data_IF_625795422087
#
_entry.id   IF_625795422087
#
_cell.length_a   1.000
_cell.length_b   1.000
_cell.length_c   1.000
_cell.angle_alpha   90.00
_cell.angle_beta   90.00
_cell.angle_gamma   90.00
#
_symmetry.space_group_name_H-M   'P 1'
#
loop_
_entity.id
_entity.type
_entity.pdbx_description
1 polymer ?
#
# COMPACT_ATOMS: atom_id res chain seq x y z
N UNK A 1 -35.65 8.55 70.92
CA UNK A 1 -35.76 8.30 69.37
C UNK A 1 -35.08 8.90 68.91
N UNK A 2 -33.82 8.11 67.88
CA UNK A 2 -32.93 8.61 67.60
C UNK A 2 -33.27 8.75 65.94
N UNK A 3 -33.33 9.77 65.25
CA UNK A 3 -34.11 10.03 63.58
C UNK A 3 -32.47 9.86 62.90
N UNK A 4 -32.29 9.34 62.23
CA UNK A 4 -31.11 9.22 61.78
C UNK A 4 -31.04 9.97 60.49
N UNK A 5 -30.20 11.05 59.87
CA UNK A 5 -30.17 11.53 58.64
C UNK A 5 -29.27 10.53 57.68
N UNK A 6 -29.93 10.27 56.33
CA UNK A 6 -28.97 9.55 55.60
C UNK A 6 -29.06 10.79 54.50
N UNK A 7 -27.86 10.96 54.39
CA UNK A 7 -26.99 11.43 53.39
C UNK A 7 -26.65 10.86 52.53
N UNK A 8 -27.03 11.15 51.27
CA UNK A 8 -27.18 10.48 49.83
C UNK A 8 -25.97 10.71 49.04
N UNK A 9 -24.61 10.45 49.05
CA UNK A 9 -23.51 10.46 48.57
C UNK A 9 -24.08 10.32 46.86
N UNK A 10 -24.34 11.40 45.85
CA UNK A 10 -23.41 11.42 44.99
C UNK A 10 -22.60 10.89 43.81
N UNK A 11 -22.03 9.59 44.07
CA UNK A 11 -20.71 9.70 43.11
C UNK A 11 -20.94 10.28 41.50
N UNK A 12 -20.35 11.60 41.35
CA UNK A 12 -20.33 11.53 40.17
C UNK A 12 -19.54 10.38 38.98
N UNK A 13 -20.37 9.99 38.49
CA UNK A 13 -20.15 8.95 36.93
C UNK A 13 -19.13 10.05 36.18
N UNK A 14 -17.59 8.91 36.27
CA UNK A 14 -16.28 9.18 35.55
C UNK A 14 -16.86 8.90 34.16
N UNK A 15 -16.87 9.96 33.72
CA UNK A 15 -17.11 9.85 32.08
C UNK A 15 -15.93 9.74 31.51
N UNK A 16 -15.55 8.17 30.88
CA UNK A 16 -14.78 8.13 30.31
C UNK A 16 -15.02 8.95 28.81
N UNK A 17 -13.31 9.90 29.13
CA UNK A 17 -13.29 10.46 27.80
C UNK A 17 -13.14 9.33 26.64
N UNK A 18 -13.90 9.57 26.11
CA UNK A 18 -13.76 8.59 24.30
C UNK A 18 -12.86 9.11 23.74
N UNK A 19 -11.94 7.88 23.28
CA UNK A 19 -11.06 8.00 22.27
C UNK A 19 -10.93 8.56 21.52
N UNK A 20 -9.79 9.08 20.93
CA UNK A 20 -9.82 9.53 19.64
C UNK A 20 -9.92 8.69 18.66
N UNK A 21 -10.35 9.30 17.41
CA UNK A 21 -10.42 7.94 16.07
C UNK A 21 -8.70 7.59 16.16
N UNK A 22 -7.66 8.37 16.33
CA UNK A 22 -6.60 7.99 16.03
C UNK A 22 -5.88 6.80 17.08
N UNK A 23 -6.32 7.23 18.59
CA UNK A 23 -5.70 6.38 19.82
C UNK A 23 -6.57 5.23 19.45
N UNK A 24 -7.94 5.11 19.25
CA UNK A 24 -8.86 3.95 18.72
C UNK A 24 -8.43 2.97 18.21
N UNK A 25 -8.02 3.69 16.83
CA UNK A 25 -7.53 2.94 15.73
C UNK A 25 -6.02 2.72 16.00
N UNK A 26 -5.08 3.54 16.20
CA UNK A 26 -3.34 3.06 16.42
C UNK A 26 -3.42 2.33 17.77
N UNK A 27 -4.25 1.92 18.71
CA UNK A 27 -4.34 1.17 19.21
C UNK A 27 -4.76 -0.19 19.15
N UNK A 28 -5.95 -0.57 18.11
CA UNK A 28 -5.94 -1.51 17.24
C UNK A 28 -5.08 -2.47 16.47
N UNK A 29 -3.95 -1.09 15.97
CA UNK A 29 -3.25 -1.89 15.14
C UNK A 29 -2.15 -2.32 15.90
N UNK A 30 -1.86 -1.27 17.33
CA UNK A 30 -0.65 -2.20 18.26
C UNK A 30 -0.85 -3.80 18.65
N UNK A 31 -2.28 -3.64 19.27
CA UNK A 31 -3.18 -4.46 19.41
C UNK A 31 -2.66 -6.41 18.24
N UNK A 32 -3.06 -5.48 17.04
CA UNK A 32 -3.20 -7.20 16.10
C UNK A 32 -2.19 -7.17 15.83
N UNK A 33 -0.93 -6.31 15.33
CA UNK A 33 0.76 -6.17 14.97
C UNK A 33 1.82 -6.52 15.56
N UNK A 34 1.64 -4.84 16.98
CA UNK A 34 2.89 -4.47 17.12
C UNK A 34 2.75 -2.84 17.15
N UNK A 35 3.97 -2.43 18.00
CA UNK A 35 3.70 -0.86 17.63
C UNK A 35 4.69 -0.69 16.64
N UNK A 36 4.61 0.65 15.83
CA UNK A 36 5.50 1.28 14.52
C UNK A 36 6.45 1.77 15.39
N UNK A 37 7.65 2.10 15.36
CA UNK A 37 8.27 2.93 16.64
C UNK A 37 8.04 4.50 15.48
N UNK A 38 8.73 5.26 16.67
CA UNK A 38 9.09 6.63 15.96
C UNK A 38 10.19 6.57 15.20
N UNK A 39 10.64 7.23 13.96
CA UNK A 39 11.34 7.07 12.43
C UNK A 39 11.88 8.20 12.30
N UNK A 40 12.87 7.72 11.16
CA UNK A 40 13.60 9.27 10.46
C UNK A 40 13.35 8.71 9.06
N UNK A 41 12.61 9.50 7.96
CA UNK A 41 13.15 9.25 6.47
C UNK A 41 14.61 9.15 6.14
N UNK A 42 15.28 10.13 6.68
CA UNK A 42 16.47 10.29 6.27
C UNK A 42 17.37 8.92 6.00
N UNK A 43 17.04 7.86 7.61
CA UNK A 43 17.33 6.45 7.62
C UNK A 43 17.09 5.57 6.33
N UNK A 44 16.15 6.02 5.84
CA UNK A 44 15.38 4.97 4.70
C UNK A 44 16.58 4.92 3.29
N UNK A 45 16.60 3.76 2.87
CA UNK A 45 17.14 3.87 1.41
C UNK A 45 16.47 5.09 0.52
N UNK A 46 17.12 5.59 -0.82
CA UNK A 46 17.22 6.27 -1.55
C UNK A 46 16.50 5.68 -2.55
N UNK A 47 14.91 5.29 -3.09
CA UNK A 47 14.60 5.17 -4.54
C UNK A 47 15.28 5.62 -5.96
N UNK A 48 16.02 5.29 -6.51
CA UNK A 48 16.95 5.39 -7.81
C UNK A 48 16.07 6.22 -8.87
N UNK A 49 16.24 7.56 -9.67
CA UNK A 49 15.08 7.53 -10.55
C UNK A 49 16.88 7.79 -11.51
N UNK A 50 16.60 6.39 -12.67
CA UNK A 50 17.59 6.27 -13.39
C UNK A 50 17.08 6.75 -15.09
N UNK A 51 18.08 7.20 -15.60
CA UNK A 51 17.95 7.71 -17.50
C UNK A 51 18.82 6.58 -18.23
N UNK A 52 18.25 5.78 -18.50
CA UNK A 52 19.30 4.56 -19.44
C UNK A 52 20.32 4.23 -18.38
N UNK A 53 19.77 3.51 -17.03
CA UNK A 53 20.47 3.14 -16.02
C UNK A 53 21.86 4.32 -15.60
N UNK A 54 21.64 5.51 -15.47
CA UNK A 54 22.44 6.24 -15.34
C UNK A 54 21.65 7.16 -14.13
N UNK A 55 21.91 7.31 -12.78
CA UNK A 55 21.01 8.29 -11.75
C UNK A 55 21.12 9.34 -12.51
N UNK A 56 19.57 10.01 -11.91
CA UNK A 56 19.77 11.45 -12.00
C UNK A 56 19.38 11.90 -10.65
N UNK A 57 19.69 13.25 -10.00
CA UNK A 57 19.91 13.46 -9.19
C UNK A 57 19.99 14.99 -8.47
N UNK A 58 20.21 15.80 -10.26
CA UNK A 58 19.35 17.25 -10.04
C UNK A 58 18.79 17.96 -10.58
N UNK A 59 17.35 17.12 -10.91
CA UNK A 59 15.91 17.41 -11.21
C UNK A 59 15.47 16.14 -11.38
N UNK A 60 13.78 16.40 -11.37
CA UNK A 60 12.80 15.63 -12.10
C UNK A 60 12.87 15.74 -13.06
N UNK A 61 13.51 14.20 -13.66
CA UNK A 61 13.13 14.29 -15.46
C UNK A 61 11.58 14.37 -15.71
N UNK A 62 10.76 14.42 -16.76
CA UNK A 62 9.88 14.42 -17.62
C UNK A 62 9.50 12.41 -17.50
N UNK A 63 10.49 11.84 -17.62
CA UNK A 63 10.48 10.34 -18.04
C UNK A 63 11.62 9.54 -17.32
N UNK A 64 11.82 8.20 -17.05
CA UNK A 64 12.61 7.61 -16.47
C UNK A 64 12.70 6.13 -16.97
N UNK A 65 13.22 4.97 -16.15
CA UNK A 65 13.72 4.09 -16.44
C UNK A 65 12.21 2.68 -15.67
N UNK A 66 12.28 3.78 -14.44
CA UNK A 66 11.22 2.58 -13.72
C UNK A 66 10.51 3.82 -12.76
N UNK A 67 9.20 4.16 -13.34
CA UNK A 67 8.05 4.98 -13.29
C UNK A 67 7.61 5.08 -11.49
N UNK A 68 6.98 6.33 -10.76
CA UNK A 68 6.61 5.52 -9.50
C UNK A 68 5.24 4.86 -9.63
N UNK A 69 4.59 4.78 -10.64
CA UNK A 69 3.56 3.86 -11.09
C UNK A 69 1.91 4.12 -10.43
N UNK A 70 1.96 5.37 -9.86
CA UNK A 70 0.83 5.95 -9.09
C UNK A 70 0.66 7.53 -8.95
N UNK A 71 -0.18 7.98 -9.63
CA UNK A 71 -0.35 9.15 -9.75
C UNK A 71 0.04 10.22 -8.59
N UNK A 72 0.89 10.93 -9.13
CA UNK A 72 1.31 12.08 -7.83
C UNK A 72 0.31 13.42 -8.29
N UNK A 73 -0.44 13.14 -9.00
CA UNK A 73 -1.51 14.51 -9.11
C UNK A 73 -1.27 15.46 -10.03
N UNK A 74 -1.26 16.56 -10.09
CA UNK A 74 -1.39 17.36 -11.55
C UNK A 74 -0.65 18.77 -11.22
N UNK A 75 0.10 18.44 -10.05
CA UNK A 75 0.47 19.61 -9.38
C UNK A 75 1.69 19.22 -9.12
N UNK A 76 2.67 17.70 -9.35
CA UNK A 76 3.85 17.14 -9.28
C UNK A 76 4.70 17.54 -10.10
N UNK A 77 6.18 17.13 -10.01
CA UNK A 77 6.91 17.07 -11.17
C UNK A 77 7.00 15.58 -11.51
N UNK A 78 6.02 15.28 -11.75
CA UNK A 78 5.95 14.16 -12.79
C UNK A 78 5.98 12.32 -11.94
N UNK A 79 6.42 11.74 -12.44
CA UNK A 79 6.39 10.33 -12.21
C UNK A 79 7.91 9.55 -11.53
N UNK A 80 8.73 10.65 -12.27
CA UNK A 80 9.87 10.24 -11.88
C UNK A 80 11.10 11.26 -11.22
N UNK A 81 10.34 12.02 -9.59
CA UNK A 81 11.06 12.89 -8.11
C UNK A 81 12.05 12.06 -7.92
N UNK A 82 13.47 12.32 -7.96
CA UNK A 82 14.32 11.65 -6.90
C UNK A 82 13.83 12.06 -5.48
N UNK A 83 14.78 11.25 -4.42
CA UNK A 83 14.80 11.40 -3.40
C UNK A 83 13.57 10.62 -2.15
N UNK A 84 12.74 10.11 -2.87
CA UNK A 84 12.02 8.65 -2.43
C UNK A 84 12.56 8.05 -1.75
N UNK A 85 12.25 7.52 0.08
CA UNK A 85 12.71 6.80 0.60
C UNK A 85 12.01 5.78 1.28
N UNK A 86 12.17 4.52 1.09
CA UNK A 86 11.57 3.35 1.60
C UNK A 86 12.52 3.03 2.89
N UNK A 87 11.83 2.30 4.09
CA UNK A 87 12.15 2.08 5.34
C UNK A 87 11.69 0.38 5.54
N UNK A 88 12.12 0.04 5.92
CA UNK A 88 12.08 -1.20 6.52
C UNK A 88 11.60 -1.50 8.09
N UNK A 89 10.36 -1.17 9.04
CA UNK A 89 10.47 -1.30 10.30
C UNK A 89 10.25 -2.59 11.35
N UNK A 90 10.35 -3.49 10.18
CA UNK A 90 9.89 -5.19 10.61
C UNK A 90 10.45 -5.47 11.21
N UNK A 91 9.61 -6.10 12.73
CA UNK A 91 10.23 -6.98 13.95
C UNK A 91 10.26 -8.58 13.70
N UNK A 92 10.61 -9.63 14.20
CA UNK A 92 10.44 -11.10 14.20
C UNK A 92 8.67 -11.56 13.85
N UNK A 93 7.97 -10.19 14.49
CA UNK A 93 6.28 -11.13 14.26
C UNK A 93 5.56 -9.77 13.61
N UNK A 94 6.01 -8.73 13.08
CA UNK A 94 5.15 -7.73 12.20
C UNK A 94 6.17 -7.08 10.86
N UNK A 95 5.30 -6.83 9.65
CA UNK A 95 6.54 -6.57 8.44
C UNK A 95 5.74 -5.45 8.54
N UNK A 96 6.88 -3.95 8.24
CA UNK A 96 6.65 -2.99 8.39
C UNK A 96 7.25 -2.45 7.41
N UNK A 97 6.59 -1.56 6.57
CA UNK A 97 7.19 -0.67 5.29
C UNK A 97 6.71 1.02 5.26
N UNK A 98 7.89 1.77 5.31
CA UNK A 98 7.24 3.29 4.63
C UNK A 98 7.84 4.03 3.58
N UNK A 99 6.86 4.68 3.30
CA UNK A 99 7.41 5.63 2.13
C UNK A 99 7.23 6.74 2.33
N UNK A 100 8.53 7.45 2.23
CA UNK A 100 8.46 8.64 2.47
C UNK A 100 8.59 9.33 1.28
N UNK A 101 7.55 10.16 0.55
CA UNK A 101 7.18 10.32 -1.08
C UNK A 101 7.58 11.74 -1.31
N UNK A 102 8.70 12.21 -2.41
CA UNK A 102 8.39 12.75 -3.02
C UNK A 102 7.91 12.71 -4.55
N UNK A 103 6.89 13.89 -4.24
CA UNK A 103 6.34 14.62 -5.55
C UNK A 103 6.46 15.67 -6.31
N UNK A 104 7.35 16.51 -5.54
CA UNK A 104 8.36 17.82 -5.98
C UNK A 104 9.67 17.31 -5.40
N UNK A 105 10.51 17.62 -6.71
CA UNK A 105 11.69 17.72 -6.47
C UNK A 105 11.90 18.48 -5.35
N UNK A 106 13.15 17.89 -4.49
CA UNK A 106 14.12 18.49 -3.75
C UNK A 106 15.04 18.06 -3.49
N UNK A 107 16.33 18.39 -2.89
CA UNK A 107 17.54 18.40 -2.30
C UNK A 107 17.25 17.04 -1.86
N UNK A 108 18.78 16.22 -1.84
CA UNK A 108 18.77 15.35 -1.57
C UNK A 108 19.25 15.16 0.18
N UNK A 109 19.27 16.20 0.76
CA UNK A 109 19.37 16.38 2.25
C UNK A 109 18.27 17.05 2.49
N UNK A 110 16.93 17.51 1.35
CA UNK A 110 15.60 17.85 2.48
C UNK A 110 14.47 16.80 3.42
N UNK A 111 14.59 17.29 4.41
CA UNK A 111 14.21 16.72 5.25
C UNK A 111 12.14 16.67 5.30
N UNK A 112 11.94 17.49 4.37
CA UNK A 112 10.72 17.50 3.83
C UNK A 112 9.85 16.38 2.98
N UNK A 113 8.84 16.19 2.58
CA UNK A 113 8.63 15.02 2.01
C UNK A 113 6.59 15.48 1.50
N UNK A 114 6.44 14.54 0.71
CA UNK A 114 4.62 15.48 -0.14
C UNK A 114 3.77 14.84 0.87
N UNK A 115 4.57 13.21 1.06
CA UNK A 115 3.23 12.56 2.24
C UNK A 115 4.33 11.00 2.36
N UNK A 116 4.30 10.45 3.70
CA UNK A 116 4.75 9.71 4.42
C UNK A 116 3.74 8.72 5.09
N UNK A 117 3.70 7.50 4.16
CA UNK A 117 2.68 6.32 4.02
C UNK A 117 3.45 5.10 5.14
N UNK A 118 2.70 4.64 5.30
CA UNK A 118 2.99 3.30 6.58
C UNK A 118 2.24 2.47 6.25
N UNK A 119 2.90 0.72 6.04
CA UNK A 119 1.85 -0.46 5.53
C UNK A 119 2.68 -1.27 6.75
N UNK A 120 1.62 -1.51 8.08
CA UNK A 120 2.29 -2.37 9.07
C UNK A 120 1.19 -3.79 9.03
N UNK A 121 1.93 -4.93 8.77
CA UNK A 121 1.42 -6.07 8.69
C UNK A 121 1.84 -7.43 9.64
N UNK A 122 0.93 -7.91 10.13
CA UNK A 122 1.23 -9.44 10.80
C UNK A 122 0.77 -10.24 9.88
N UNK A 123 2.24 -11.09 9.10
CA UNK A 123 2.07 -12.36 8.32
C UNK A 123 1.93 -13.79 8.98
N UNK A 124 1.38 -13.74 10.50
CA UNK A 124 0.72 -14.86 10.73
C UNK A 124 -0.43 -14.69 10.87
N UNK A 125 -1.60 -13.88 11.26
CA UNK A 125 -2.60 -13.08 11.09
C UNK A 125 -3.15 -12.80 9.94
N UNK A 126 -2.90 -11.88 9.17
CA UNK A 126 -2.99 -11.33 8.04
C UNK A 126 -3.32 -9.70 8.45
N UNK A 127 -3.52 -9.47 9.64
CA UNK A 127 -3.83 -8.07 10.15
C UNK A 127 -2.85 -6.50 9.76
N UNK A 128 -3.72 -6.19 8.58
CA UNK A 128 -2.47 -5.07 8.15
C UNK A 128 -3.69 -3.56 8.49
N UNK A 129 -2.66 -2.60 8.92
CA UNK A 129 -2.94 -1.46 8.89
C UNK A 129 -2.17 -0.38 8.17
N UNK A 130 -2.66 0.70 8.43
CA UNK A 130 -2.97 1.86 7.29
C UNK A 130 -2.71 3.18 7.89
N UNK A 131 -1.25 4.07 7.02
CA UNK A 131 -1.10 5.43 8.20
C UNK A 131 -0.80 5.93 6.88
N UNK A 132 -1.02 7.42 6.85
CA UNK A 132 -0.88 7.87 5.86
C UNK A 132 -0.53 9.78 6.31
N UNK A 133 0.18 10.43 6.43
CA UNK A 133 0.67 12.20 6.49
C UNK A 133 0.99 12.46 5.40
N UNK A 134 -0.02 13.66 4.85
CA UNK A 134 0.20 13.89 3.33
C UNK A 134 0.54 15.63 3.82
N UNK A 135 0.93 16.71 2.61
CA UNK A 135 1.13 17.99 2.90
C UNK A 135 -0.34 18.17 2.41
N UNK A 136 -0.30 19.27 3.27
CA UNK A 136 -1.32 20.31 3.32
C UNK A 136 -1.49 21.71 2.92
N UNK A 137 -1.75 22.74 2.80
CA UNK A 137 -2.41 23.86 2.86
C UNK A 137 -1.08 24.59 3.62
N UNK A 138 -0.64 23.97 4.72
CA UNK A 138 0.52 23.75 5.78
C UNK A 138 1.77 24.20 5.38
N UNK A 139 2.06 23.35 4.22
CA UNK A 139 3.17 22.84 3.40
C UNK A 139 3.61 21.54 3.73
N UNK A 140 4.48 20.90 3.44
CA UNK A 140 4.97 19.11 2.95
C UNK A 140 5.52 18.77 4.33
N UNK A 141 5.50 17.72 4.87
CA UNK A 141 5.47 17.22 5.93
C UNK A 141 6.41 16.68 6.31
N UNK A 142 6.95 16.91 7.42
CA UNK A 142 8.60 16.89 8.40
C UNK A 142 8.68 15.44 8.26
N UNK A 143 9.86 14.39 7.60
CA UNK A 143 9.91 13.36 7.91
C UNK A 143 11.47 13.46 8.88
N UNK A 144 11.80 13.93 10.01
CA UNK A 144 12.40 14.31 10.52
C UNK A 144 11.57 14.02 11.80
N UNK A 145 12.00 13.22 13.01
CA UNK A 145 11.67 12.02 14.15
C UNK A 145 9.88 11.96 14.31
N UNK A 146 9.62 11.32 12.51
CA UNK A 146 8.23 11.23 12.64
C UNK A 146 7.47 10.53 13.65
N UNK A 147 6.49 10.52 14.31
CA UNK A 147 5.75 10.20 15.44
C UNK A 147 5.38 8.84 15.43
N UNK A 148 4.97 8.07 16.11
CA UNK A 148 3.97 6.46 16.01
C UNK A 148 2.63 6.73 15.57
N UNK A 149 2.70 6.30 14.94
CA UNK A 149 0.98 6.06 14.51
C UNK A 149 0.15 5.60 15.02
N UNK A 150 0.71 4.35 16.27
CA UNK A 150 0.03 3.28 16.74
C UNK A 150 -0.43 4.47 17.92
N UNK A 151 0.85 5.53 18.18
CA UNK A 151 0.51 6.00 19.77
C UNK A 151 -0.29 7.62 19.25
N UNK A 152 -0.96 7.58 18.14
CA UNK A 152 -1.14 8.86 17.53
C UNK A 152 -2.45 9.48 18.91
N UNK A 153 -2.45 10.79 19.53
CA UNK A 153 -3.61 10.97 20.17
C UNK A 153 -4.71 12.01 19.22
N UNK A 154 -3.89 12.35 18.31
CA UNK A 154 -4.75 13.83 17.43
C UNK A 154 -4.24 13.68 16.25
N UNK A 155 -4.59 14.31 15.34
CA UNK A 155 -4.73 14.78 13.85
C UNK A 155 -3.22 15.66 13.58
N UNK A 156 -2.47 15.73 14.55
CA UNK A 156 -1.47 16.85 14.37
C UNK A 156 -0.48 16.51 13.40
N UNK A 157 -0.25 15.17 13.36
CA UNK A 157 0.63 14.76 11.73
C UNK A 157 -0.36 13.54 11.40
N UNK A 158 -0.68 12.95 11.84
CA UNK A 158 -1.18 11.72 10.90
C UNK A 158 -2.73 12.20 10.56
N UNK A 159 -3.36 11.38 9.18
CA UNK A 159 -4.47 11.66 9.11
C UNK A 159 -5.18 10.59 9.70
N UNK A 160 -6.56 11.33 9.74
CA UNK A 160 -7.62 10.64 10.56
C UNK A 160 -8.14 8.92 9.80
N UNK A 161 -8.16 7.84 10.72
CA UNK A 161 -8.42 6.85 9.81
C UNK A 161 -9.40 6.45 9.03
N UNK A 162 -10.58 7.68 9.05
CA UNK A 162 -12.05 8.06 7.73
C UNK A 162 -10.99 7.96 6.64
N UNK A 163 -9.89 9.27 6.66
CA UNK A 163 -9.35 9.98 5.65
C UNK A 163 -8.54 8.92 4.93
N UNK A 164 -8.03 8.30 5.50
CA UNK A 164 -7.24 7.09 5.12
C UNK A 164 -8.00 6.13 4.43
N UNK A 165 -9.00 5.59 5.11
CA UNK A 165 -9.73 4.68 4.43
C UNK A 165 -10.56 5.10 3.16
N UNK A 166 -10.80 6.45 3.23
CA UNK A 166 -11.18 7.06 1.67
C UNK A 166 -9.95 7.35 0.49
N UNK A 167 -8.64 7.29 0.72
CA UNK A 167 -7.90 7.49 0.24
C UNK A 167 -7.72 5.44 -0.67
N UNK A 168 -8.64 4.90 -0.75
CA UNK A 168 -8.59 3.65 -1.41
C UNK A 168 -7.81 3.05 -1.70
N UNK A 169 -6.36 3.36 -0.36
CA UNK A 169 -5.35 1.91 -0.87
C UNK A 169 -5.73 0.68 -0.80
N UNK A 170 -6.60 0.32 0.09
CA UNK A 170 -6.80 -1.01 0.03
C UNK A 170 -6.86 -1.55 -1.44
N UNK A 171 -7.68 -0.32 -2.22
CA UNK A 171 -7.98 -0.65 -3.51
C UNK A 171 -7.43 -1.45 -4.40
N UNK A 172 -6.09 -0.34 -4.49
CA UNK A 172 -4.67 -0.65 -5.39
C UNK A 172 -4.44 -1.80 -4.54
N UNK A 173 -4.19 -2.13 -3.32
CA UNK A 173 -3.36 -3.39 -2.82
C UNK A 173 -4.42 -4.42 -2.49
N UNK A 174 -5.08 -4.65 -3.24
CA UNK A 174 -6.74 -5.77 -3.37
C UNK A 174 -6.11 -7.59 -3.11
N UNK A 175 -4.44 -7.83 -3.53
CA UNK A 175 -3.90 -8.68 -3.22
C UNK A 175 -3.13 -8.79 -2.06
N UNK A 176 -1.98 -7.95 -1.76
CA UNK A 176 -1.59 -7.86 -0.60
C UNK A 176 -0.99 -6.60 -0.13
N UNK A 177 -0.22 -6.92 1.15
CA UNK A 177 -0.37 -5.55 1.91
C UNK A 177 1.08 -4.64 0.81
N UNK A 178 2.30 -5.41 0.53
CA UNK A 178 2.92 -4.73 0.10
C UNK A 178 3.32 -5.48 -1.67
N UNK A 179 3.06 -4.42 -2.58
CA UNK A 179 3.04 -4.47 -3.63
C UNK A 179 4.33 -4.56 -4.43
N UNK A 180 4.45 -4.82 -5.85
CA UNK A 180 5.61 -4.69 -6.49
C UNK A 180 5.57 -3.88 -7.30
N UNK A 181 6.37 -2.99 -8.00
CA UNK A 181 6.56 -1.74 -8.87
C UNK A 181 7.77 -1.93 -9.49
N UNK A 182 8.18 -1.78 -10.66
CA UNK A 182 8.96 -1.68 -11.06
C UNK A 182 10.07 -0.49 -10.32
N UNK A 183 9.54 0.29 -10.13
CA UNK A 183 10.06 1.46 -8.84
C UNK A 183 10.40 1.12 -7.71
N UNK A 184 9.45 0.27 -6.95
CA UNK A 184 9.83 0.09 -5.25
C UNK A 184 11.27 -0.94 -5.78
N UNK A 185 10.77 -1.73 -6.68
CA UNK A 185 11.34 -3.03 -6.87
C UNK A 185 13.15 -2.84 -7.23
N UNK A 186 13.51 -1.40 -7.28
CA UNK A 186 14.90 -1.64 -7.09
C UNK A 186 15.57 -1.34 -6.08
N UNK A 187 14.69 -1.94 -5.04
CA UNK A 187 15.47 -1.65 -3.41
C UNK A 187 14.17 -2.56 -3.13
N UNK A 188 13.78 -4.05 -3.80
CA UNK A 188 12.92 -4.80 -2.95
C UNK A 188 13.71 -5.17 -1.99
N UNK A 189 14.56 -5.92 -2.00
CA UNK A 189 15.22 -6.41 -0.62
C UNK A 189 15.08 -5.57 0.81
N UNK A 190 14.67 -4.49 0.51
CA UNK A 190 14.09 -3.53 2.03
C UNK A 190 13.22 -3.20 1.89
N UNK A 191 11.73 -4.19 1.48
CA UNK A 191 10.72 -4.13 1.70
C UNK A 191 10.42 -5.97 2.00
N UNK A 192 9.41 -5.48 2.65
CA UNK A 192 9.05 -7.12 3.25
C UNK A 192 8.13 -7.68 2.55
N UNK A 193 8.21 -9.21 2.52
CA UNK A 193 7.41 -9.92 1.10
C UNK A 193 6.48 -10.47 1.71
N UNK A 194 5.22 -11.11 1.28
CA UNK A 194 4.21 -11.66 2.16
C UNK A 194 3.63 -12.51 0.66
N UNK A 195 4.25 -12.95 -0.31
CA UNK A 195 3.25 -13.44 -1.48
C UNK A 195 2.44 -14.69 -0.54
N UNK A 196 1.49 -14.65 -0.97
CA UNK A 196 0.29 -15.34 -0.74
C UNK A 196 0.25 -15.88 0.93
N UNK A 197 0.34 -15.14 2.07
CA UNK A 197 0.28 -15.07 3.25
C UNK A 197 -1.22 -14.62 3.68
N UNK A 198 -2.03 -14.82 4.82
CA UNK A 198 -3.06 -14.35 5.20
C UNK A 198 -2.90 -12.87 5.27
N UNK A 199 -4.08 -12.19 4.58
CA UNK A 199 -4.54 -10.55 4.56
C UNK A 199 -6.26 -10.35 4.45
N UNK A 200 -5.78 -9.34 5.54
CA UNK A 200 -7.56 -8.58 5.76
C UNK A 200 -6.61 -7.33 6.94
N UNK A 201 -7.83 -6.47 6.29
CA UNK A 201 -7.82 -4.59 6.85
C UNK A 201 -8.11 -4.54 8.66
N UNK A 202 -7.11 -4.06 9.34
CA UNK A 202 -8.01 -3.64 10.08
C UNK A 202 -9.23 -2.78 10.22
N UNK A 203 -10.11 -2.81 10.75
CA UNK A 203 -10.96 -1.69 10.28
C UNK A 203 -11.35 -1.00 11.97
N UNK A 204 -11.77 -1.29 13.09
CA UNK A 204 -12.04 -0.24 14.20
C UNK A 204 -13.17 0.54 13.93
N UNK A 205 -13.74 0.12 12.78
CA UNK A 205 -15.28 1.28 12.60
C UNK A 205 -15.29 2.01 11.81
N UNK A 206 -14.18 1.93 10.97
CA UNK A 206 -13.66 3.65 10.17
C UNK A 206 -14.09 3.72 8.57
N UNK A 207 -14.29 2.08 8.01
CA UNK A 207 -14.54 1.67 6.90
C UNK A 207 -13.10 1.09 5.79
N UNK A 208 -12.84 0.58 6.61
CA UNK A 208 -11.46 -0.35 5.97
C UNK A 208 -11.89 -1.52 5.21
N UNK A 209 -12.58 -2.34 6.28
CA UNK A 209 -13.65 -3.65 6.02
C UNK A 209 -13.74 -3.40 4.51
N UNK A 210 -14.03 -1.67 4.34
CA UNK A 210 -15.20 -1.87 2.75
C UNK A 210 -13.99 -2.43 1.51
N UNK A 211 -12.84 -2.59 2.02
CA UNK A 211 -11.68 -2.78 0.68
C UNK A 211 -11.32 -4.08 0.35
N UNK A 212 -11.46 -4.08 -0.67
CA UNK A 212 -11.45 -5.98 -1.28
C UNK A 212 -10.38 -7.03 -0.94
N UNK A 213 -10.76 -8.13 -0.12
CA UNK A 213 -9.93 -8.96 -0.03
C UNK A 213 -10.26 -10.27 -0.52
N UNK A 214 -10.34 -10.35 -1.64
CA UNK A 214 -10.99 -11.18 -2.89
C UNK A 214 -9.81 -11.76 -4.13
N UNK A 215 -9.65 -12.89 -4.42
CA UNK A 215 -8.46 -13.15 -5.21
C UNK A 215 -8.87 -14.44 -6.15
N UNK A 216 -8.50 -13.86 -7.58
CA UNK A 216 -8.61 -14.77 -8.49
C UNK A 216 -7.86 -16.26 -7.82
N UNK A 217 -8.91 -17.24 -8.26
CA UNK A 217 -8.07 -18.79 -8.70
C UNK A 217 -8.57 -19.17 -10.11
N UNK A 218 -7.79 -18.44 -11.23
CA UNK A 218 -7.11 -18.94 -12.62
C UNK A 218 -7.30 -20.07 -12.58
N UNK A 219 -7.92 -21.48 -13.12
CA UNK A 219 -7.34 -22.68 -13.94
C UNK A 219 -6.53 -22.57 -14.53
N UNK A 220 -5.26 -23.31 -14.37
CA UNK A 220 -4.17 -24.09 -15.04
C UNK A 220 -3.50 -22.36 -15.46
N UNK A 221 -3.28 -21.72 -14.94
CA UNK A 221 -2.49 -20.37 -15.09
C UNK A 221 -1.42 -20.05 -14.56
N UNK A 222 -0.44 -19.60 -15.26
CA UNK A 222 1.09 -19.35 -15.00
C UNK A 222 1.78 -18.41 -14.23
N UNK A 223 0.74 -17.45 -14.41
CA UNK A 223 1.31 -16.20 -13.49
C UNK A 223 0.42 -16.09 -11.99
N UNK A 224 -1.14 -16.84 -12.17
CA UNK A 224 -1.10 -17.19 -10.34
C UNK A 224 -0.65 -17.76 -9.84
N UNK A 225 0.52 -18.45 -10.48
CA UNK A 225 1.56 -19.66 -9.51
C UNK A 225 2.13 -19.08 -8.56
N UNK A 226 2.48 -17.52 -8.77
CA UNK A 226 3.41 -17.03 -8.61
C UNK A 226 3.17 -15.50 -8.15
N UNK A 227 1.70 -15.27 -8.12
CA UNK A 227 1.39 -14.40 -7.56
C UNK A 227 -0.22 -14.19 -7.56
N UNK A 228 -0.49 -13.18 -6.53
CA UNK A 228 -1.83 -13.64 -6.23
C UNK A 228 -2.52 -11.60 -7.00
N UNK A 229 -3.68 -12.41 -7.57
CA UNK A 229 -4.23 -11.45 -8.34
C UNK A 229 -5.49 -10.97 -7.86
N UNK A 230 -5.51 -9.68 -7.27
CA UNK A 230 -6.79 -9.33 -6.56
C UNK A 230 -8.05 -9.32 -7.43
N UNK A 231 -9.35 -10.01 -6.85
CA UNK A 231 -10.15 -9.45 -8.18
C UNK A 231 -11.04 -7.76 -7.80
N UNK A 232 -10.41 -7.57 -6.76
CA UNK A 232 -10.77 -5.61 -7.30
C UNK A 232 -12.47 -6.01 -6.78
N UNK A 233 -13.08 -4.72 -6.41
CA UNK A 233 -13.93 -4.06 -6.90
C UNK A 233 -14.72 -4.90 -7.74
N UNK A 234 -15.38 -6.08 -8.02
CA UNK A 234 -15.81 -6.56 -9.03
C UNK A 234 -17.01 -6.32 -9.56
N UNK A 235 -17.24 -4.59 -9.82
CA UNK A 235 -18.61 -4.20 -10.82
C UNK A 235 -18.90 -4.33 -11.84
N UNK A 236 -19.89 -4.62 -12.75
CA UNK A 236 -20.29 -5.17 -13.96
C UNK A 236 -20.09 -3.91 -14.68
N UNK A 237 -18.96 -2.96 -14.61
CA UNK A 237 -18.71 -1.81 -15.51
C UNK A 237 -17.20 -1.67 -15.96
N UNK A 238 -16.64 -2.02 -16.46
CA UNK A 238 -15.25 -2.09 -16.29
C UNK A 238 -14.62 -1.23 -17.58
N UNK A 239 -15.89 -0.52 -17.86
CA UNK A 239 -15.68 0.74 -18.93
C UNK A 239 -15.72 2.29 -18.61
N UNK A 240 -15.82 2.39 -18.07
CA UNK A 240 -16.20 3.81 -17.71
C UNK A 240 -15.20 5.09 -16.44
N UNK A 241 -14.10 3.99 -15.57
CA UNK A 241 -12.54 4.86 -15.22
C UNK A 241 -12.40 3.45 -14.88
N UNK A 242 -10.80 3.15 -15.75
CA UNK A 242 -10.14 2.17 -14.82
C UNK A 242 -9.72 2.72 -13.68
N UNK A 243 -10.44 1.51 -12.44
CA UNK A 243 -10.17 2.04 -11.59
C UNK A 243 -8.32 1.94 -11.23
N UNK A 244 -7.67 1.87 -9.71
CA UNK A 244 -6.56 1.21 -9.55
C UNK A 244 -6.78 -0.18 -8.96
N UNK A 245 -5.99 -1.09 -8.93
CA UNK A 245 -5.59 -2.45 -8.47
C UNK A 245 -5.45 -3.31 -9.53
N UNK A 246 -5.18 -4.54 -8.88
CA UNK A 246 -5.00 -5.62 -9.66
C UNK A 246 -5.39 -5.88 -11.01
N UNK A 247 -6.76 -6.27 -11.07
CA UNK A 247 -7.54 -6.12 -12.15
C UNK A 247 -7.45 -5.27 -13.00
N UNK A 248 -6.98 -3.85 -12.31
CA UNK A 248 -7.26 -2.53 -13.44
C UNK A 248 -5.77 -2.29 -14.23
N UNK A 249 -5.43 -0.72 -13.68
CA UNK A 249 -4.07 -0.16 -14.28
C UNK A 249 -2.94 -1.02 -13.97
N UNK A 250 -2.94 -1.38 -12.93
CA UNK A 250 -1.56 -2.61 -12.44
C UNK A 250 -1.35 -3.90 -13.57
N UNK A 251 -2.56 -4.74 -13.71
CA UNK A 251 -1.95 -5.59 -14.76
C UNK A 251 -1.95 -5.15 -15.94
N UNK A 252 -2.56 -3.94 -16.35
CA UNK A 252 -2.13 -3.79 -17.73
C UNK A 252 -1.12 -3.41 -18.26
N UNK A 253 -0.40 -2.30 -16.59
CA UNK A 253 1.09 -1.43 -16.79
C UNK A 253 1.97 -3.06 -16.54
N UNK A 254 1.59 -4.34 -15.63
CA UNK A 254 2.79 -5.08 -15.85
C UNK A 254 2.81 -5.95 -16.62
N UNK A 255 2.28 -6.19 -17.41
CA UNK A 255 2.10 -7.32 -18.70
C UNK A 255 2.24 -6.70 -19.90
N UNK A 256 2.88 -4.78 -20.12
CA UNK A 256 2.63 -4.58 -21.33
C UNK A 256 1.67 -4.05 -22.42
N UNK A 257 0.47 -4.17 -21.65
CA UNK A 257 -0.68 -3.59 -22.33
C UNK A 257 -0.94 -2.27 -22.51
N UNK A 258 -0.29 -1.81 -21.62
CA UNK A 258 -0.17 0.08 -21.29
C UNK A 258 1.14 0.20 -20.75
N UNK A 259 1.51 1.76 -20.90
CA UNK A 259 2.63 2.05 -20.82
C UNK A 259 1.92 3.65 -19.94
N UNK A 260 3.16 3.01 -18.62
CA UNK A 260 2.44 4.45 -17.71
C UNK A 260 3.01 5.34 -18.15
N UNK A 261 2.38 6.49 -17.33
CA UNK A 261 2.94 8.03 -16.77
C UNK A 261 4.07 8.43 -16.40
N UNK A 262 5.06 9.25 -17.41
CA UNK A 262 6.53 8.93 -16.84
C UNK A 262 7.80 7.88 -17.36
N UNK A 263 7.31 6.72 -18.00
CA UNK A 263 7.75 5.80 -18.65
C UNK A 263 8.52 6.52 -20.08
N UNK A 264 10.09 5.89 -19.62
CA UNK A 264 11.06 6.46 -20.86
C UNK A 264 10.98 5.49 -21.41
N UNK A 265 11.85 5.05 -22.71
CA UNK A 265 11.81 4.55 -23.88
C UNK A 265 12.25 2.90 -23.78
N UNK A 266 13.09 2.86 -22.56
CA UNK A 266 13.26 1.63 -21.71
C UNK A 266 12.19 1.16 -21.19
N UNK A 267 11.60 1.44 -20.21
CA UNK A 267 10.18 1.45 -18.79
C UNK A 267 9.25 1.06 -20.14
N UNK A 268 8.77 1.83 -21.39
CA UNK A 268 8.07 1.21 -22.46
C UNK A 268 8.50 0.13 -23.16
N UNK A 269 9.32 -0.92 -23.11
CA UNK A 269 10.06 -1.93 -23.95
C UNK A 269 10.57 -3.23 -22.97
N UNK A 270 10.01 -4.47 -23.50
CA UNK A 270 10.28 -5.88 -22.51
C UNK A 270 12.10 -5.81 -22.55
N UNK A 271 12.34 -5.91 -20.97
CA UNK A 271 11.70 -6.51 -20.21
C UNK A 271 11.28 -5.55 -18.85
N UNK A 272 11.37 -4.18 -19.07
CA UNK A 272 10.97 -2.89 -18.56
C UNK A 272 9.17 -2.87 -18.24
N UNK A 273 8.71 -3.11 -19.58
CA UNK A 273 7.57 -3.07 -19.80
C UNK A 273 6.68 -3.79 -19.12
N UNK A 274 7.17 -5.28 -18.59
CA UNK A 274 6.72 -5.97 -17.99
C UNK A 274 6.84 -6.30 -16.37
N UNK A 275 5.91 -6.02 -15.74
CA UNK A 275 6.66 -6.01 -14.39
C UNK A 275 7.21 -7.25 -12.95
N UNK A 276 7.68 -7.66 -14.30
CA UNK A 276 8.22 -9.25 -13.22
C UNK A 276 9.84 -8.62 -12.76
N UNK A 277 10.63 -9.11 -11.46
CA UNK A 277 11.82 -9.08 -11.07
C UNK A 277 12.84 -9.17 -12.66
N UNK A 278 13.22 -8.18 -12.66
CA UNK A 278 14.48 -8.28 -14.12
C UNK A 278 15.37 -9.73 -14.36
N UNK A 279 15.70 -10.52 -12.91
CA UNK A 279 16.25 -11.29 -12.96
C UNK A 279 15.38 -12.64 -13.56
N UNK A 280 14.01 -12.72 -14.15
CA UNK A 280 13.61 -13.29 -14.79
C UNK A 280 13.25 -13.42 -16.37
N UNK A 281 13.95 -12.51 -16.40
CA UNK A 281 15.09 -12.41 -17.71
C UNK A 281 14.75 -13.34 -18.64
N UNK A 282 13.84 -13.64 -19.37
CA UNK A 282 13.57 -14.13 -20.75
C UNK A 282 13.63 -13.01 -21.61
N UNK A 283 13.72 -13.90 -22.72
CA UNK A 283 13.15 -12.61 -24.23
C UNK A 283 12.16 -13.04 -24.11
N UNK A 284 11.31 -11.46 -24.65
CA UNK A 284 10.01 -11.13 -25.15
C UNK A 284 9.68 -12.94 -26.08
N UNK A 285 9.43 -13.35 -26.81
CA UNK A 285 9.50 -14.23 -27.18
C UNK A 285 9.14 -15.74 -26.66
N UNK A 286 10.21 -15.80 -25.61
CA UNK A 286 10.59 -16.87 -24.42
C UNK A 286 9.31 -16.48 -23.62
N UNK A 287 9.10 -15.41 -23.13
CA UNK A 287 7.86 -14.92 -22.17
C UNK A 287 6.42 -15.07 -22.90
N UNK A 288 6.65 -14.91 -23.98
CA UNK A 288 5.19 -15.11 -25.14
C UNK A 288 4.70 -16.61 -25.08
N UNK A 289 5.42 -17.44 -24.73
CA UNK A 289 5.48 -19.14 -25.08
C UNK A 289 5.23 -18.99 -23.63
N UNK A 290 5.45 -18.95 -22.50
CA UNK A 290 5.20 -19.59 -21.13
C UNK A 290 3.83 -18.32 -20.61
N UNK A 291 3.75 -17.11 -21.10
CA UNK A 291 2.78 -16.45 -19.89
C UNK A 291 2.08 -15.43 -20.70
N UNK A 292 2.19 -15.09 -22.24
CA UNK A 292 1.18 -14.53 -22.91
C UNK A 292 -0.40 -14.87 -22.68
N UNK A 293 -0.68 -16.28 -22.71
CA UNK A 293 -2.32 -16.89 -22.47
C UNK A 293 -2.46 -17.05 -20.89
N UNK A 294 -2.12 -16.81 -20.03
CA UNK A 294 -1.94 -16.57 -18.72
C UNK A 294 -2.56 -15.02 -18.33
N UNK A 295 -1.57 -14.52 -19.03
CA UNK A 295 -2.03 -13.03 -18.89
C UNK A 295 -3.53 -12.55 -19.44
N UNK A 296 -3.55 -13.13 -20.43
CA UNK A 296 -4.73 -13.13 -21.16
C UNK A 296 -5.87 -13.77 -20.28
N UNK A 297 -5.98 -14.58 -19.59
CA UNK A 297 -6.99 -15.24 -18.96
C UNK A 297 -6.98 -14.34 -17.80
N UNK A 298 -5.80 -14.10 -16.94
CA UNK A 298 -6.49 -13.07 -16.01
C UNK A 298 -6.80 -11.64 -16.59
N UNK A 299 -6.39 -10.91 -17.48
CA UNK A 299 -7.44 -9.65 -18.24
C UNK A 299 -9.00 -10.36 -18.40
N UNK A 300 -9.27 -12.04 -19.62
CA UNK A 300 -10.96 -12.02 -19.57
C UNK A 300 -11.29 -12.33 -17.84
N UNK A 301 -10.53 -12.64 -17.04
CA UNK A 301 -11.52 -13.02 -15.62
C UNK A 301 -11.82 -11.45 -14.83
N UNK A 302 -10.78 -10.78 -15.21
CA UNK A 302 -11.12 -9.17 -14.85
C UNK A 302 -12.05 -8.46 -15.89
N UNK A 303 -12.18 -8.79 -16.69
CA UNK A 303 -13.60 -7.98 -17.36
C UNK A 303 -14.86 -9.04 -17.34
N UNK A 304 -14.75 -10.14 -17.47
CA UNK A 304 -15.88 -11.27 -16.74
C UNK A 304 -15.37 -12.27 -16.04
N UNK A 305 -15.51 -12.01 -14.75
CA UNK A 305 -15.37 -13.24 -13.58
C UNK A 305 -16.44 -14.58 -13.77
N UNK A 306 -17.56 -14.24 -14.30
CA UNK A 306 -18.57 -15.65 -14.46
C UNK A 306 -17.87 -16.71 -15.52
N UNK A 307 -17.02 -16.24 -16.00
CA UNK A 307 -16.37 -17.74 -16.24
C UNK A 307 -15.89 -18.76 -15.95
N UNK A 308 -15.94 -19.79 -16.27
CA UNK A 308 -15.80 -21.19 -15.31
C UNK A 308 -14.66 -21.91 -14.70
N UNK A 309 -13.47 -20.67 -15.35
CA UNK A 309 -12.20 -20.88 -15.25
C UNK A 309 -11.52 -19.73 -14.00
N UNK A 310 -12.38 -18.67 -14.16
CA UNK A 310 -12.11 -17.76 -13.33
C UNK A 310 -13.11 -17.70 -11.83
N UNK A 311 -12.29 -18.85 -10.50
CA UNK A 311 -13.15 -18.48 -9.67
C UNK A 311 -12.46 -17.62 -8.77
N UNK A 312 -13.30 -16.96 -7.92
CA UNK A 312 -12.83 -16.46 -6.69
C UNK A 312 -13.23 -16.59 -5.65
N UNK A 313 -11.90 -16.65 -4.80
CA UNK A 313 -12.26 -16.47 -3.06
C UNK A 313 -11.91 -15.61 -2.37
N UNK A 314 -12.51 -15.76 -1.30
CA UNK A 314 -11.68 -14.51 -0.02
C UNK A 314 -10.46 -15.46 0.07
N UNK A 315 -9.42 -14.23 0.47
CA UNK A 315 -8.26 -14.61 1.08
C UNK A 315 -8.32 -14.79 2.39
N UNK A 316 -7.42 -15.86 2.90
CA UNK A 316 -7.23 -16.08 4.07
C UNK A 316 -7.09 -15.55 5.23
N UNK A 317 -7.84 -14.91 6.33
CA UNK A 317 -7.46 -14.62 7.64
C UNK A 317 -7.99 -14.89 8.74
N UNK A 318 -7.01 -14.61 10.01
CA UNK A 318 -7.06 -15.11 10.73
C UNK A 318 -7.06 -13.72 12.51
N UNK A 319 -7.87 -13.41 11.75
CA UNK A 319 -7.95 -11.85 12.57
C UNK A 319 -8.94 -12.31 14.00
N UNK A 320 -9.68 -13.11 13.61
CA UNK A 320 -11.23 -13.80 14.84
C UNK A 320 -10.05 -14.93 15.63
N UNK A 321 -9.03 -15.45 15.49
CA UNK A 321 -8.18 -16.24 15.87
C UNK A 321 -7.38 -15.59 16.87
N UNK A 322 -7.26 -14.01 16.73
CA UNK A 322 -6.80 -13.25 17.87
C UNK A 322 -7.76 -13.95 19.13
N UNK A 323 -6.84 -14.38 20.46
CA UNK A 323 -7.62 -14.43 21.95
C UNK A 323 -7.99 -12.82 22.06
N UNK A 324 -9.02 -12.46 22.09
CA UNK A 324 -9.89 -11.69 23.11
C UNK A 324 -8.77 -11.66 24.20
N UNK A 325 -8.34 -10.48 24.87
CA UNK A 325 -7.15 -10.69 25.97
C UNK A 325 -7.71 -9.18 26.26
#
# INVERSE_FOLDING_TARGET
>A
MRQALILCLCLPGLASADSSPWETYGSACAEAIGEVPVFDCQSGAAIPITIEGTPVTDRAPGTCDRPALLDNAPDSDGQCVPFSRILDLSTDTAQIAVMCRQKRFRSADATEYDEIDVIAHNPATGATCWFQASADESGPVSGGAVPSPTRATDGSFWQSPEAVAKGDCGVCHDNDPFMYSPFVGQVWDLVPVNPFGPYAHIDAGFGFDRWPTRHFEIRDNACTACHRIGAGQTTDNYADDIKPGSCGQLTLWMTGQDVPPGADHQAARYPGSHGMPINFGLSHPAWDVTYADSSANVFSCCLDHSQDFCAVNEIDSFLDALPLR
#
